data_IF_904970580251
#
_entry.id   IF_904970580251
#
_cell.length_a   1.000
_cell.length_b   1.000
_cell.length_c   1.000
_cell.angle_alpha   90.00
_cell.angle_beta   90.00
_cell.angle_gamma   90.00
#
_symmetry.space_group_name_H-M   'P 1'
#
loop_
_entity.id
_entity.type
_entity.pdbx_description
1 polymer ?
#
# COMPACT_ATOMS: atom_id res chain seq x y z
N UNK A 1 2.78 -0.23 -28.86
CA UNK A 1 2.80 -0.87 -27.75
C UNK A 1 2.58 0.31 -26.54
N UNK A 2 2.64 1.23 -26.79
CA UNK A 2 2.87 2.76 -25.98
C UNK A 2 1.94 3.09 -25.58
N UNK A 3 0.50 3.02 -26.64
CA UNK A 3 -0.83 4.05 -26.44
C UNK A 3 -1.40 3.41 -24.57
N UNK A 4 -1.36 2.04 -24.51
CA UNK A 4 -2.07 1.68 -23.50
C UNK A 4 -1.22 2.41 -21.98
N UNK A 5 0.21 2.14 -22.18
CA UNK A 5 0.67 2.68 -21.07
C UNK A 5 0.44 4.30 -20.74
N UNK A 6 0.88 4.88 -21.69
CA UNK A 6 0.74 6.44 -21.64
C UNK A 6 -0.65 6.73 -21.49
N UNK A 7 -1.62 6.40 -21.65
CA UNK A 7 -3.11 6.35 -21.32
C UNK A 7 -3.74 5.97 -20.28
N UNK A 8 -2.70 4.88 -19.33
CA UNK A 8 -3.05 4.59 -18.17
C UNK A 8 -2.48 5.17 -17.12
N UNK A 9 -1.28 5.85 -17.16
CA UNK A 9 -0.45 6.85 -16.45
C UNK A 9 -1.18 8.22 -16.58
N UNK A 10 -1.75 8.50 -17.80
CA UNK A 10 -2.63 9.69 -17.73
C UNK A 10 -3.90 9.58 -16.92
N UNK A 11 -4.58 8.87 -16.96
CA UNK A 11 -5.93 8.39 -16.14
C UNK A 11 -5.46 8.29 -14.36
N UNK A 12 -3.94 7.99 -14.41
CA UNK A 12 -3.43 8.02 -12.45
C UNK A 12 -3.26 9.67 -12.54
N UNK A 13 -2.82 10.01 -12.99
CA UNK A 13 -2.72 11.77 -13.24
C UNK A 13 -3.73 12.48 -12.79
N UNK A 14 -4.44 12.39 -13.60
CA UNK A 14 -6.25 12.72 -13.79
C UNK A 14 -6.62 12.50 -12.58
N UNK A 15 -6.59 11.40 -12.02
CA UNK A 15 -6.73 11.30 -10.97
C UNK A 15 -6.67 11.91 -9.80
N UNK A 16 -5.23 12.10 -9.42
CA UNK A 16 -4.29 12.42 -8.44
C UNK A 16 -5.36 13.77 -8.29
N UNK A 17 -4.66 14.87 -10.00
CA UNK A 17 -5.23 16.50 -9.81
C UNK A 17 -6.72 16.23 -9.31
N UNK A 18 -7.66 15.76 -10.16
CA UNK A 18 -8.95 15.62 -9.89
C UNK A 18 -9.67 15.79 -8.27
N UNK A 19 -8.93 15.02 -7.76
CA UNK A 19 -9.46 14.97 -6.41
C UNK A 19 -8.37 15.39 -5.09
N UNK A 20 -7.54 16.06 -5.68
CA UNK A 20 -6.17 17.06 -5.00
C UNK A 20 -5.51 15.90 -3.93
N UNK A 21 -4.95 14.93 -4.85
CA UNK A 21 -4.68 13.53 -3.39
C UNK A 21 -3.79 14.09 -3.31
N UNK A 22 -2.21 14.14 -3.73
CA UNK A 22 -1.17 14.68 -3.31
C UNK A 22 -0.44 15.65 -4.24
N UNK A 23 0.42 16.65 -4.00
CA UNK A 23 1.42 17.32 -4.25
C UNK A 23 2.76 16.97 -4.24
N UNK A 24 3.58 17.34 -5.14
CA UNK A 24 5.02 17.27 -5.37
C UNK A 24 5.86 17.66 -4.05
N UNK A 25 5.38 18.75 -3.29
CA UNK A 25 6.32 19.22 -1.63
C UNK A 25 5.84 17.79 -0.86
N UNK A 26 4.84 17.44 -0.92
CA UNK A 26 4.58 16.93 0.23
C UNK A 26 5.04 15.20 0.39
N UNK A 27 6.14 14.96 1.42
CA UNK A 27 6.27 13.40 1.48
C UNK A 27 5.40 12.51 1.61
N UNK A 28 5.37 11.80 0.53
CA UNK A 28 4.57 10.29 0.63
C UNK A 28 4.82 8.92 1.24
N UNK A 29 4.64 8.65 2.33
CA UNK A 29 4.66 6.89 2.04
C UNK A 29 3.28 6.16 1.53
N UNK A 30 4.39 4.95 0.44
CA UNK A 30 3.92 4.70 -0.21
C UNK A 30 3.61 2.99 0.47
N UNK A 31 2.89 2.43 1.08
CA UNK A 31 2.15 1.37 1.65
C UNK A 31 2.50 0.19 0.19
N UNK A 32 3.63 -0.60 0.62
CA UNK A 32 3.84 -1.78 -0.32
C UNK A 32 3.69 -3.10 0.28
N UNK A 33 2.79 -3.97 -0.48
CA UNK A 33 2.63 -5.55 0.01
C UNK A 33 4.01 -6.40 -0.42
N UNK A 34 3.88 -6.02 -1.52
CA UNK A 34 5.01 -6.51 -2.82
C UNK A 34 3.65 -7.06 -4.24
N UNK A 35 2.53 -7.02 -3.54
CA UNK A 35 1.76 -7.25 -4.57
C UNK A 35 1.73 -5.75 -5.90
N UNK A 36 1.40 -6.58 -7.20
CA UNK A 36 1.23 -5.46 -8.75
C UNK A 36 0.53 -4.49 -8.44
N UNK A 37 -0.28 -4.56 -7.51
CA UNK A 37 -0.81 -3.59 -7.11
C UNK A 37 -0.40 -1.92 -6.46
N UNK A 38 0.17 -2.46 -5.56
CA UNK A 38 1.20 -1.40 -4.42
C UNK A 38 2.31 -1.31 -5.39
N UNK A 39 3.05 -1.99 -5.78
CA UNK A 39 3.81 -1.48 -7.04
C UNK A 39 4.18 -0.81 -7.72
N UNK A 40 2.85 -0.84 -8.46
CA UNK A 40 2.39 -0.15 -9.61
C UNK A 40 2.30 1.33 -9.02
N UNK A 41 1.45 1.66 -7.42
CA UNK A 41 1.33 2.70 -7.20
C UNK A 41 2.72 3.41 -6.43
N UNK A 42 3.44 2.40 -6.44
CA UNK A 42 5.34 3.37 -6.24
C UNK A 42 5.66 3.57 -7.28
N UNK A 43 5.75 2.76 -7.91
CA UNK A 43 6.47 3.20 -9.91
C UNK A 43 5.62 4.01 -10.55
N UNK A 44 4.83 4.58 -10.53
CA UNK A 44 4.05 5.43 -10.98
C UNK A 44 4.49 7.05 -9.69
N UNK A 45 4.13 6.66 -8.45
CA UNK A 45 4.27 7.83 -8.20
C UNK A 45 6.04 8.41 -8.31
N UNK A 46 6.74 7.84 -7.94
CA UNK A 46 8.81 7.90 -8.22
C UNK A 46 8.45 8.27 -9.66
N UNK A 47 7.75 7.78 -11.13
CA UNK A 47 7.70 8.37 -12.66
C UNK A 47 7.33 9.70 -12.31
N UNK A 48 6.65 9.99 -11.65
CA UNK A 48 5.72 11.19 -12.00
C UNK A 48 6.28 12.34 -11.30
N UNK A 49 7.76 12.42 -10.36
CA UNK A 49 8.40 12.71 -9.74
C UNK A 49 7.81 12.91 -8.10
N UNK A 50 6.89 12.61 -7.43
CA UNK A 50 6.54 12.69 -6.12
C UNK A 50 7.46 12.48 -5.57
N UNK A 51 8.02 12.82 -4.10
CA UNK A 51 8.41 12.96 -3.03
C UNK A 51 8.23 11.29 -2.18
N UNK A 52 8.71 10.40 -2.39
CA UNK A 52 7.73 9.29 -1.52
C UNK A 52 9.31 8.26 -0.92
N UNK A 53 8.58 7.34 -0.08
CA UNK A 53 9.23 6.46 0.92
C UNK A 53 8.68 5.81 0.82
N UNK A 54 8.94 3.94 0.97
CA UNK A 54 7.69 2.83 1.01
C UNK A 54 7.93 2.36 2.06
N UNK A 55 7.04 1.43 2.56
CA UNK A 55 6.74 1.10 3.47
C UNK A 55 5.95 -0.58 3.49
N UNK A 56 6.90 -1.55 3.87
CA UNK A 56 6.37 -2.92 4.10
C UNK A 56 5.96 -3.51 5.80
N UNK A 57 5.12 -4.18 5.74
CA UNK A 57 5.13 -5.21 6.68
C UNK A 57 4.81 -6.24 6.51
N UNK A 58 5.78 -7.00 6.93
CA UNK A 58 6.08 -8.18 6.67
C UNK A 58 5.74 -8.94 8.30
N UNK A 59 4.70 -9.74 7.57
CA UNK A 59 3.42 -10.83 8.25
C UNK A 59 3.79 -11.64 8.90
N UNK A 60 5.00 -12.49 8.19
CA UNK A 60 5.48 -13.51 8.81
C UNK A 60 4.86 -14.51 8.19
N UNK A 61 4.00 -14.98 7.35
CA UNK A 61 3.37 -15.99 6.35
C UNK A 61 4.54 -16.72 6.03
N UNK A 62 5.47 -17.17 6.54
CA UNK A 62 6.55 -18.18 5.98
C UNK A 62 6.87 -18.03 4.65
N UNK A 63 7.07 -18.55 3.46
CA UNK A 63 6.82 -18.76 2.07
C UNK A 63 6.94 -16.86 1.75
N UNK A 64 5.46 -16.94 1.39
CA UNK A 64 4.32 -15.87 0.87
C UNK A 64 5.06 -14.71 1.34
N UNK A 65 5.25 -14.46 2.96
CA UNK A 65 5.97 -13.09 3.37
C UNK A 65 7.38 -12.72 2.58
N UNK A 66 8.52 -14.10 2.50
CA UNK A 66 9.64 -13.77 1.94
C UNK A 66 9.68 -13.14 0.34
N UNK A 67 8.86 -13.89 -0.17
CA UNK A 67 8.45 -13.71 -1.75
C UNK A 67 8.06 -12.13 -1.69
N UNK A 68 7.45 -11.52 -1.21
CA UNK A 68 6.75 -10.08 -1.30
C UNK A 68 7.70 -9.38 -0.62
N UNK A 69 8.57 -9.99 0.21
CA UNK A 69 9.47 -8.68 0.59
C UNK A 69 10.36 -8.60 -0.07
N UNK A 70 11.29 -9.56 -0.59
CA UNK A 70 12.66 -9.93 -1.85
C UNK A 70 11.53 -9.19 -2.82
N UNK A 71 10.07 -9.43 -3.33
CA UNK A 71 9.76 -8.13 -4.47
C UNK A 71 9.99 -6.76 -4.30
N UNK A 72 9.50 -6.33 -2.91
CA UNK A 72 9.76 -5.26 -2.30
C UNK A 72 11.32 -4.20 -2.50
N UNK A 73 12.10 -5.23 -1.98
CA UNK A 73 13.49 -4.77 -2.01
C UNK A 73 13.80 -4.93 -3.51
N UNK A 74 13.50 -5.78 -4.51
CA UNK A 74 14.17 -4.98 -5.55
C UNK A 74 13.24 -4.12 -6.40
N UNK A 75 12.19 -4.06 -6.16
CA UNK A 75 11.39 -2.58 -6.95
C UNK A 75 11.87 -1.85 -6.01
N UNK A 76 12.01 -1.72 -4.80
CA UNK A 76 12.67 -0.09 -4.22
C UNK A 76 14.11 0.26 -4.61
N UNK A 77 15.20 -0.74 -5.23
CA UNK A 77 16.64 -1.12 -4.75
C UNK A 77 16.10 -0.52 -6.83
N UNK A 78 15.78 -0.85 -7.48
CA UNK A 78 15.51 -0.72 -8.72
C UNK A 78 15.31 0.93 -8.98
N UNK A 79 14.06 1.36 -8.33
CA UNK A 79 13.76 2.75 -8.21
C UNK A 79 14.54 3.37 -7.71
N UNK A 80 15.30 3.35 -6.56
CA UNK A 80 16.19 4.44 -5.78
C UNK A 80 15.38 4.76 -4.76
N UNK A 81 14.50 4.23 -4.11
CA UNK A 81 13.57 4.55 -3.42
C UNK A 81 13.95 3.56 -1.96
N UNK A 82 14.23 4.50 -0.63
CA UNK A 82 13.85 4.09 0.32
C UNK A 82 13.24 3.34 1.17
N UNK A 83 13.45 2.31 1.32
CA UNK A 83 12.35 1.23 1.96
C UNK A 83 12.63 0.79 3.24
N UNK A 84 11.33 1.39 4.45
CA UNK A 84 11.46 0.95 5.51
C UNK A 84 10.41 -0.42 5.55
N UNK A 85 10.99 -1.08 6.74
CA UNK A 85 10.36 -2.42 6.54
C UNK A 85 9.71 -2.66 8.22
N UNK A 86 8.61 -3.22 8.74
CA UNK A 86 8.55 -3.68 10.04
C UNK A 86 8.09 -4.77 10.08
N UNK A 87 8.12 -5.83 11.08
CA UNK A 87 7.78 -7.12 11.36
C UNK A 87 6.22 -6.74 11.87
N UNK A 88 5.16 -7.59 11.39
CA UNK A 88 3.81 -7.05 12.56
C UNK A 88 4.39 -7.51 14.09
N UNK A 89 4.75 -8.64 13.59
CA UNK A 89 4.73 -9.36 15.55
C UNK A 89 5.94 -8.53 16.60
N UNK A 90 6.36 -7.58 15.63
CA UNK A 90 7.23 -6.27 16.98
C UNK A 90 6.14 -5.12 17.27
N UNK A 91 4.77 -5.20 16.24
CA UNK A 91 4.09 -4.06 16.98
C UNK A 91 2.77 -4.97 17.43
N UNK A 92 2.48 -6.12 17.53
CA UNK A 92 1.49 -6.81 18.08
C UNK A 92 1.63 -7.86 19.18
N UNK A 93 3.00 -8.26 19.32
CA UNK A 93 3.68 -9.91 20.10
C UNK A 93 3.25 -10.91 19.75
N UNK A 94 2.49 -10.62 18.37
CA UNK A 94 1.88 -12.16 17.82
C UNK A 94 2.13 -12.54 16.35
N UNK A 95 2.46 -13.29 15.54
CA UNK A 95 2.13 -13.70 13.87
C UNK A 95 1.19 -13.77 13.28
N UNK A 96 0.54 -13.75 12.28
CA UNK A 96 -0.97 -13.73 11.70
C UNK A 96 -1.34 -15.11 11.56
N UNK A 97 -0.16 -16.04 12.10
CA UNK A 97 -0.38 -17.49 12.03
C UNK A 97 -0.93 -17.99 13.75
N UNK A 98 -0.23 -17.49 14.54
CA UNK A 98 -0.57 -17.29 15.87
C UNK A 98 -2.16 -16.83 16.46
N UNK A 99 -2.55 -16.13 15.26
CA UNK A 99 -3.96 -16.08 16.03
C UNK A 99 -5.59 -17.18 15.36
N UNK A 100 -5.72 -17.67 16.56
CA UNK A 100 -6.73 -19.13 16.46
C UNK A 100 -8.17 -18.49 15.51
N UNK A 101 -8.59 -17.63 15.57
CA UNK A 101 -9.78 -16.87 14.73
C UNK A 101 -9.70 -15.56 14.07
N UNK A 102 -10.34 -15.08 13.67
CA UNK A 102 -10.77 -14.14 12.98
C UNK A 102 -9.47 -13.19 11.92
N UNK A 103 -8.81 -14.23 11.72
CA UNK A 103 -7.08 -14.11 11.06
C UNK A 103 -6.88 -12.66 10.27
N UNK A 104 -7.70 -12.90 9.42
CA UNK A 104 -8.52 -11.68 8.09
C UNK A 104 -8.17 -10.05 8.60
N UNK A 105 -9.66 -10.44 9.91
CA UNK A 105 -10.19 -9.38 10.19
C UNK A 105 -9.32 -8.53 11.13
N UNK A 106 -8.46 -9.40 11.96
CA UNK A 106 -7.23 -8.96 13.28
C UNK A 106 -6.02 -8.29 12.18
N UNK A 107 -5.72 -9.43 11.62
CA UNK A 107 -4.79 -8.41 10.16
C UNK A 107 -4.70 -7.33 9.65
N UNK A 108 -6.35 -6.69 9.33
CA UNK A 108 -6.71 -6.12 8.23
C UNK A 108 -6.57 -4.43 9.56
N UNK A 109 -7.38 -4.87 10.76
CA UNK A 109 -7.05 -3.59 11.85
C UNK A 109 -5.79 -3.02 11.96
N UNK A 110 -5.14 -4.14 12.55
CA UNK A 110 -3.35 -3.75 12.49
C UNK A 110 -2.89 -3.64 11.48
N UNK A 111 -2.53 -3.80 10.16
CA UNK A 111 -2.32 -3.14 9.27
C UNK A 111 -2.74 -1.68 9.06
N UNK A 112 -4.09 -1.56 9.37
CA UNK A 112 -4.26 0.01 9.33
C UNK A 112 -3.80 0.63 10.02
N UNK A 113 -3.54 0.97 11.22
CA UNK A 113 -3.16 1.14 12.57
C UNK A 113 -1.25 1.15 12.07
N UNK A 114 -0.50 0.21 12.19
CA UNK A 114 0.99 0.22 11.84
C UNK A 114 1.09 1.28 10.81
N UNK A 115 0.28 0.81 9.65
CA UNK A 115 0.44 1.78 8.61
C UNK A 115 0.56 3.74 8.77
N UNK A 116 -0.81 3.64 9.25
CA UNK A 116 -0.99 5.33 9.91
C UNK A 116 0.24 5.50 10.68
N UNK A 117 0.16 4.72 11.90
CA UNK A 117 1.86 5.41 12.89
C UNK A 117 2.59 5.52 11.98
N UNK A 118 3.29 4.26 11.51
CA UNK A 118 4.53 4.42 10.86
C UNK A 118 4.98 5.53 9.59
N UNK A 119 3.91 5.72 8.78
CA UNK A 119 3.62 7.12 7.74
C UNK A 119 3.64 8.26 8.80
N UNK A 120 2.85 8.53 9.72
CA UNK A 120 3.42 9.37 10.70
C UNK A 120 4.68 9.90 11.25
N UNK A 121 5.15 8.70 12.10
CA UNK A 121 6.35 8.30 12.38
C UNK A 121 8.11 8.79 11.30
N UNK A 122 7.91 8.46 10.44
CA UNK A 122 8.40 8.51 9.20
C UNK A 122 8.22 10.43 8.75
N UNK A 123 7.54 11.14 9.13
CA UNK A 123 6.99 12.41 8.83
C UNK A 123 6.36 12.51 7.44
N UNK A 124 5.70 11.40 7.37
CA UNK A 124 4.62 11.04 6.21
C UNK A 124 3.36 12.09 5.97
N UNK A 125 3.42 12.93 5.16
CA UNK A 125 2.27 13.97 5.04
C UNK A 125 0.89 13.20 4.35
N UNK A 126 1.30 12.24 3.27
CA UNK A 126 0.32 11.06 2.78
C UNK A 126 0.94 10.06 3.09
N UNK A 127 -0.57 9.06 2.89
CA UNK A 127 -0.10 7.67 2.88
C UNK A 127 -0.69 7.05 1.57
N UNK A 128 -0.41 6.55 0.78
CA UNK A 128 -1.10 6.29 -0.64
C UNK A 128 -0.97 4.28 -0.35
N UNK A 129 -1.99 4.06 -0.90
CA UNK A 129 -1.99 2.43 -1.14
C UNK A 129 -3.08 2.27 -2.69
N UNK A 130 -1.99 1.03 -2.57
CA UNK A 130 -3.17 0.32 -3.99
C UNK A 130 -3.67 0.02 -4.30
N UNK A 131 -5.13 0.40 -3.30
CA UNK A 131 -6.67 0.01 -3.92
C UNK A 131 -7.06 0.17 -5.67
N UNK A 132 -7.78 -0.49 -6.05
CA UNK A 132 -8.28 -0.25 -7.91
C UNK A 132 -9.83 -0.17 -7.67
N UNK A 133 -10.20 -0.14 -8.94
CA UNK A 133 -11.41 0.15 -8.92
C UNK A 133 -12.14 -1.22 -8.52
N UNK A 134 -12.12 -2.25 -9.03
CA UNK A 134 -12.94 -3.47 -8.69
C UNK A 134 -12.77 -3.76 -6.86
N UNK A 135 -11.47 -3.39 -6.06
CA UNK A 135 -11.83 -3.10 -4.63
C UNK A 135 -12.70 -2.32 -4.28
N UNK A 136 -12.50 -1.22 -4.96
CA UNK A 136 -13.44 -0.04 -4.15
C UNK A 136 -15.43 -0.72 -4.27
N UNK A 137 -15.42 -1.00 -5.67
CA UNK A 137 -16.54 -1.66 -6.10
C UNK A 137 -17.01 -2.73 -5.42
N UNK A 138 -15.88 -3.59 -5.31
CA UNK A 138 -16.29 -5.11 -4.38
C UNK A 138 -16.60 -4.40 -2.62
N UNK A 139 -15.84 -3.34 -2.19
CA UNK A 139 -16.27 -3.02 -0.87
C UNK A 139 -18.15 -2.38 -0.66
N UNK A 140 -18.26 -1.52 -1.62
CA UNK A 140 -19.59 -0.87 -1.56
C UNK A 140 -20.20 -1.65 -1.84
N UNK A 141 -20.20 -3.17 -3.17
CA UNK A 141 -21.51 -4.01 -3.17
C UNK A 141 -21.57 -4.55 -1.48
N UNK A 142 -20.63 -4.84 -0.97
CA UNK A 142 -20.54 -6.23 0.10
C UNK A 142 -21.19 -5.22 1.16
N UNK A 143 -20.99 -3.87 1.11
CA UNK A 143 -21.64 -2.79 2.56
C UNK A 143 -23.00 -2.65 2.14
N UNK A 144 -23.32 -2.89 0.69
CA UNK A 144 -24.76 -2.52 0.43
C UNK A 144 -25.81 -4.00 1.34
N UNK A 145 -24.93 -5.27 0.69
CA UNK A 145 -25.20 -6.74 0.50
C UNK A 145 -25.95 -6.93 2.26
N UNK A 146 -24.80 -6.32 2.95
CA UNK A 146 -24.92 -6.32 4.49
C UNK A 146 -25.98 -5.30 5.25
N UNK A 147 -26.09 -4.38 4.54
CA UNK A 147 -26.92 -3.08 5.33
C UNK A 147 -25.93 -1.85 6.08
N UNK A 148 -24.76 -1.93 5.33
CA UNK A 148 -23.80 -0.96 6.37
C UNK A 148 -23.53 -0.24 5.39
N UNK A 149 -24.95 0.50 5.28
CA UNK A 149 -24.66 2.22 4.40
C UNK A 149 -23.84 3.19 5.01
N UNK A 150 -23.20 2.89 6.05
CA UNK A 150 -22.83 4.29 7.24
C UNK A 150 -21.58 3.85 7.23
#
# INVERSE_FOLDING_TARGET
MTRFTDSFEKKVKQTIEKYDLATKKEKIIVACSGGKDSTTTLYLLKKFGYNIEAFHINLGIGEWSKKNLSNVQSICKRLGVMLHITNIKDEICKTITELKENRCRICSINKRYILNKKARELGGEKLAIGHNLDDEAESIMMNLLRGNLE
#
